data_IF_748141376662
#
_entry.id   IF_748141376662
#
_cell.length_a   1.000
_cell.length_b   1.000
_cell.length_c   1.000
_cell.angle_alpha   90.00
_cell.angle_beta   90.00
_cell.angle_gamma   90.00
#
_symmetry.space_group_name_H-M   'P 1'
#
loop_
_entity.id
_entity.type
_entity.pdbx_description
1 polymer ?
#
# COMPACT_ATOMS: atom_id res chain seq x y z
N UNK A 1 8.09 10.57 18.20
CA UNK A 1 8.24 10.06 16.89
C UNK A 1 7.86 9.08 16.86
N UNK A 2 7.33 8.39 15.26
CA UNK A 2 6.66 7.07 15.21
C UNK A 2 7.72 6.16 15.00
N UNK A 3 8.00 5.06 15.49
CA UNK A 3 7.94 3.78 15.50
C UNK A 3 7.20 2.87 14.58
N UNK A 4 6.60 3.28 13.92
CA UNK A 4 5.37 2.70 12.70
C UNK A 4 6.37 2.19 11.60
N UNK A 5 5.82 0.59 11.13
CA UNK A 5 6.52 0.14 10.02
C UNK A 5 6.47 0.57 8.67
N UNK A 6 5.76 2.08 8.23
CA UNK A 6 4.83 1.97 7.47
C UNK A 6 5.76 3.60 7.15
N UNK A 7 5.75 4.03 5.88
CA UNK A 7 6.88 4.58 5.16
C UNK A 7 5.87 5.30 4.03
N UNK A 8 4.99 5.22 3.97
CA UNK A 8 3.69 6.53 3.30
C UNK A 8 2.79 6.65 4.26
N UNK A 9 1.94 7.84 3.89
CA UNK A 9 0.91 8.21 4.49
C UNK A 9 -0.33 8.00 3.93
N UNK A 10 -1.66 8.57 4.47
CA UNK A 10 -2.36 8.87 4.20
C UNK A 10 -2.24 9.79 2.23
N UNK A 11 -2.89 9.36 1.36
CA UNK A 11 -3.30 10.42 0.12
C UNK A 11 -1.89 9.89 -0.42
N UNK A 12 -0.89 9.32 0.14
CA UNK A 12 0.42 9.34 -1.05
C UNK A 12 -0.01 8.28 -2.05
N UNK A 13 0.59 8.61 -3.59
CA UNK A 13 0.59 7.43 -4.48
C UNK A 13 1.69 6.00 -4.45
N UNK A 14 1.09 4.83 -4.58
CA UNK A 14 2.17 4.33 -4.56
C UNK A 14 2.28 3.05 -5.68
N UNK A 15 3.39 3.08 -6.16
CA UNK A 15 3.68 1.82 -7.39
C UNK A 15 3.61 0.21 -6.78
N UNK A 16 2.74 -0.57 -7.75
CA UNK A 16 2.90 -1.87 -6.88
C UNK A 16 2.49 -2.81 -7.81
N UNK A 17 2.52 -4.02 -7.98
CA UNK A 17 2.43 -4.84 -8.76
C UNK A 17 0.81 -5.45 -8.95
N UNK A 18 0.24 -5.58 -10.06
CA UNK A 18 -1.10 -5.74 -9.61
C UNK A 18 -1.04 -7.32 -11.03
N UNK A 19 -1.13 -8.61 -10.04
CA UNK A 19 -1.51 -9.56 -10.63
C UNK A 19 -2.50 -9.46 -11.96
N UNK A 20 -1.86 -9.60 -12.88
CA UNK A 20 -2.57 -10.08 -14.46
C UNK A 20 -2.26 -8.73 -14.85
N UNK A 21 -1.95 -7.43 -14.49
CA UNK A 21 -1.56 -6.23 -14.99
C UNK A 21 -0.44 -5.60 -15.00
N UNK A 22 0.38 -5.96 -14.37
CA UNK A 22 1.74 -5.36 -13.87
C UNK A 22 1.77 -4.51 -12.85
N UNK A 23 2.67 -3.29 -13.31
CA UNK A 23 2.85 -2.26 -12.32
C UNK A 23 1.58 -1.49 -12.62
N UNK A 24 0.93 -0.69 -11.35
CA UNK A 24 -0.26 -0.09 -11.51
C UNK A 24 0.16 1.21 -10.46
N UNK A 25 -0.62 2.32 -9.91
CA UNK A 25 -0.41 2.85 -9.08
C UNK A 25 -2.04 3.32 -8.32
N UNK A 26 -1.80 4.08 -7.18
CA UNK A 26 -3.17 3.74 -5.92
C UNK A 26 -2.52 4.64 -5.07
N UNK A 27 -3.74 5.47 -4.60
CA UNK A 27 -3.91 6.23 -3.88
C UNK A 27 -4.15 5.18 -2.01
N UNK A 28 -3.46 5.85 -1.22
CA UNK A 28 -3.58 5.40 -0.07
C UNK A 28 -4.62 5.67 0.98
N UNK A 29 -5.33 4.85 1.18
CA UNK A 29 -6.93 5.74 1.53
C UNK A 29 -6.65 5.05 2.98
N UNK A 30 -6.17 4.23 3.62
CA UNK A 30 -5.93 3.15 4.88
C UNK A 30 -4.67 2.74 5.22
N UNK A 31 -4.57 2.72 6.49
CA UNK A 31 -2.75 1.51 6.76
C UNK A 31 -3.61 0.96 7.83
N UNK A 32 -3.04 -0.79 7.75
CA UNK A 32 -3.27 -1.47 8.67
C UNK A 32 -2.23 -1.69 9.40
N UNK A 33 -1.55 -1.51 10.72
CA UNK A 33 -0.44 -2.35 11.19
C UNK A 33 -0.72 -3.59 12.04
N UNK A 34 -0.17 -4.79 11.34
CA UNK A 34 -0.53 -5.92 12.22
C UNK A 34 0.71 -6.24 12.55
N UNK A 35 1.18 -7.34 13.52
CA UNK A 35 1.87 -8.23 14.02
C UNK A 35 1.95 -7.84 16.00
N UNK A 36 3.50 -8.17 16.03
CA UNK A 36 3.68 -7.94 17.52
C UNK A 36 5.05 -7.37 17.60
N UNK A 37 5.73 -6.89 18.74
CA UNK A 37 6.75 -6.56 18.85
C UNK A 37 7.93 -8.07 19.18
N UNK A 38 7.44 -9.28 19.60
CA UNK A 38 8.44 -9.64 19.44
C UNK A 38 8.91 -10.47 17.90
N UNK A 39 7.34 -10.23 16.64
CA UNK A 39 7.44 -10.74 15.27
C UNK A 39 7.90 -9.39 14.52
N UNK A 40 7.57 -8.39 14.87
CA UNK A 40 8.04 -7.03 14.03
C UNK A 40 6.57 -7.02 13.79
N UNK A 41 6.29 -5.73 14.00
CA UNK A 41 5.05 -5.18 12.85
C UNK A 41 5.29 -5.02 11.48
N UNK A 42 3.91 -5.20 10.58
CA UNK A 42 3.75 -4.98 9.41
C UNK A 42 2.97 -4.33 9.15
N UNK A 43 3.19 -3.19 8.03
CA UNK A 43 1.99 -2.45 7.70
C UNK A 43 1.42 -2.92 6.16
N UNK A 44 0.00 -2.73 6.05
CA UNK A 44 -0.51 -3.16 4.96
C UNK A 44 -1.30 -1.58 4.28
N UNK A 45 -1.20 -1.68 3.32
CA UNK A 45 -1.76 -0.34 2.55
C UNK A 45 -3.14 -0.65 1.73
N UNK A 46 -4.39 0.12 2.09
CA UNK A 46 -4.80 0.28 1.71
C UNK A 46 -5.19 1.01 0.28
N UNK A 47 -5.93 0.87 -0.51
CA UNK A 47 -5.07 1.97 -1.98
C UNK A 47 -6.30 1.61 -2.62
N UNK A 48 -6.44 2.77 -3.37
CA UNK A 48 -7.84 2.99 -4.36
C UNK A 48 -7.10 2.95 -5.83
N UNK A 49 -7.30 2.67 -6.70
CA UNK A 49 -7.04 3.08 -7.80
C UNK A 49 -7.44 5.06 -8.43
N UNK A 50 -6.70 5.09 -8.59
CA UNK A 50 -6.89 6.83 -9.55
C UNK A 50 -7.83 7.04 -10.69
N UNK A 51 -8.46 8.06 -10.51
CA UNK A 51 -9.41 8.56 -11.13
C UNK A 51 -8.70 7.95 -12.76
N UNK A 52 -9.60 7.56 -13.79
CA UNK A 52 -9.49 7.81 -14.79
C UNK A 52 -8.07 6.16 -15.44
N UNK A 53 -7.39 5.51 -14.17
CA UNK A 53 -6.77 4.95 -14.57
C UNK A 53 -7.27 2.92 -14.85
N UNK A 54 -6.99 2.48 -15.52
CA UNK A 54 -7.20 0.92 -15.83
C UNK A 54 -6.13 0.04 -15.37
N UNK A 55 -6.41 -0.80 -14.72
CA UNK A 55 -7.55 -1.61 -14.37
C UNK A 55 -8.16 -0.80 -12.88
N UNK A 56 -9.36 -0.56 -12.42
CA UNK A 56 -10.39 -0.05 -11.53
C UNK A 56 -10.09 -0.91 -10.39
N UNK A 57 -9.92 -0.44 -8.94
CA UNK A 57 -9.87 -1.15 -7.67
C UNK A 57 -10.42 -0.63 -7.00
N UNK A 58 -10.76 -1.33 -6.24
CA UNK A 58 -11.08 -0.23 -4.84
C UNK A 58 -10.56 -0.94 -3.12
N UNK A 59 -10.10 -0.22 -2.53
CA UNK A 59 -9.65 -1.08 -1.44
C UNK A 59 -8.57 -2.44 -1.25
N UNK A 60 -7.50 -2.34 -2.04
CA UNK A 60 -6.73 -3.51 -2.43
C UNK A 60 -5.85 -3.15 -1.39
N UNK A 61 -5.24 -4.61 -0.95
CA UNK A 61 -4.52 -4.56 0.52
C UNK A 61 -2.80 -4.53 -0.69
N UNK A 62 -2.23 -4.21 0.19
CA UNK A 62 -0.77 -4.00 -0.68
C UNK A 62 0.20 -3.81 0.59
N UNK A 63 1.06 -4.84 1.14
CA UNK A 63 2.02 -4.99 1.94
C UNK A 63 2.93 -3.96 1.55
N UNK A 64 4.10 -3.34 2.93
CA UNK A 64 4.95 -2.06 2.35
C UNK A 64 6.10 -3.21 2.00
N UNK A 65 6.50 -3.90 1.78
CA UNK A 65 7.61 -4.87 1.18
C UNK A 65 6.82 -4.86 0.10
N UNK A 66 5.69 -4.89 -0.72
CA UNK A 66 4.74 -5.13 -2.70
C UNK A 66 5.06 -3.58 -2.67
N UNK A 67 5.34 -2.42 -2.06
CA UNK A 67 5.23 -1.15 -2.70
C UNK A 67 6.51 -0.93 -3.27
N UNK A 68 6.91 -0.98 -4.50
CA UNK A 68 7.49 -0.38 -5.51
C UNK A 68 8.38 0.57 -5.58
N UNK A 69 9.55 0.63 -5.25
CA UNK A 69 9.99 2.13 -4.84
C UNK A 69 11.37 2.31 -5.61
N UNK A 70 11.34 3.06 -6.08
CA UNK A 70 12.70 3.78 -7.06
C UNK A 70 13.94 4.54 -6.48
#
# INVERSE_FOLDING_TARGET
MSNFPCKHNFGDIIKFKLRGHGIVQGMIVGVVISGSKSENYQADYKVHSLDGQEPTFYFKSVAENHVITE
#
